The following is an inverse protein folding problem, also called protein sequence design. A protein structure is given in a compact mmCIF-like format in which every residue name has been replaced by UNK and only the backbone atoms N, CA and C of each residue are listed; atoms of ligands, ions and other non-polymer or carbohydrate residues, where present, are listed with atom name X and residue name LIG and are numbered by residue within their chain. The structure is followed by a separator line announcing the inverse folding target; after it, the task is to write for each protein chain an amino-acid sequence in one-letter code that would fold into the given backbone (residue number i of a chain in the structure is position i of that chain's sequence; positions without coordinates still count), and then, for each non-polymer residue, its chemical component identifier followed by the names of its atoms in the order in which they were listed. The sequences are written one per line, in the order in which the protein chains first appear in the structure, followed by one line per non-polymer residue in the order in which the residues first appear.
data_IF_715713511001
#
_entry.id   IF_715713511001
#
_cell.length_a   1.000
_cell.length_b   1.000
_cell.length_c   1.000
_cell.angle_alpha   90.00
_cell.angle_beta   90.00
_cell.angle_gamma   90.00
#
_symmetry.space_group_name_H-M   'P 1'
#
loop_
_entity.id
_entity.type
_entity.pdbx_description
1 polymer ?
#
# COMPACT_ATOMS: atom_id res chain seq x y z
N UNK A 1 -18.07 -9.93 -1.59
CA UNK A 1 -16.82 -10.53 -2.42
C UNK A 1 -16.18 -10.36 -3.18
N UNK A 2 -14.78 -9.97 -3.45
CA UNK A 2 -13.76 -9.31 -4.31
C UNK A 2 -13.97 -9.52 -5.34
N UNK A 3 -14.28 -8.94 -6.51
CA UNK A 3 -14.16 -9.33 -7.82
C UNK A 3 -12.41 -9.59 -8.46
N UNK A 4 -11.56 -8.74 -7.03
CA UNK A 4 -10.08 -8.55 -7.73
C UNK A 4 -8.92 -8.54 -6.40
N UNK A 5 -8.09 -9.45 -6.24
CA UNK A 5 -7.94 -9.35 -4.57
C UNK A 5 -5.82 -9.55 -5.28
N UNK A 6 -5.08 -8.67 -4.98
CA UNK A 6 -3.59 -8.54 -5.41
C UNK A 6 -3.04 -7.94 -3.87
N UNK A 7 -1.71 -8.12 -3.94
CA UNK A 7 -1.08 -8.49 -2.11
C UNK A 7 0.54 -7.90 -3.05
N UNK A 8 0.90 -6.98 -2.90
CA UNK A 8 2.43 -6.52 -3.13
C UNK A 8 3.13 -6.43 -1.90
N UNK A 9 4.74 -6.97 -2.29
CA UNK A 9 5.79 -7.09 -1.44
C UNK A 9 6.86 -7.33 -1.98
N UNK A 10 8.04 -6.03 -1.40
CA UNK A 10 9.35 -6.41 -2.04
C UNK A 10 10.53 -7.02 -1.16
N UNK A 11 11.02 -7.75 -1.59
CA UNK A 11 12.34 -8.62 -0.77
C UNK A 11 13.15 -7.61 -0.40
N UNK A 12 13.16 -6.63 -1.42
CA UNK A 12 14.29 -5.56 -0.88
C UNK A 12 13.77 -4.42 0.07
N UNK A 13 12.55 -4.13 0.03
CA UNK A 13 12.19 -3.15 0.72
C UNK A 13 12.12 -4.10 2.15
N UNK A 14 11.76 -5.23 2.43
CA UNK A 14 11.68 -5.99 3.24
C UNK A 14 13.22 -5.99 3.98
N UNK A 15 14.55 -6.34 3.29
CA UNK A 15 15.45 -6.31 3.45
C UNK A 15 15.98 -4.93 4.33
N UNK A 16 15.48 -3.70 3.69
CA UNK A 16 15.77 -2.31 4.67
C UNK A 16 14.83 -2.23 5.73
N UNK A 17 13.66 -2.88 5.72
CA UNK A 17 12.84 -2.82 7.15
C UNK A 17 14.05 -3.88 8.17
N UNK A 18 15.02 -4.59 7.91
CA UNK A 18 15.66 -5.13 9.29
C UNK A 18 16.46 -4.37 9.87
N UNK A 19 17.24 -2.97 9.55
CA UNK A 19 17.98 -2.26 9.89
C UNK A 19 17.49 -1.42 11.06
N UNK A 20 16.28 -0.64 10.98
CA UNK A 20 15.38 0.05 12.18
C UNK A 20 14.77 -1.46 13.29
N UNK A 21 14.71 -2.24 12.96
CA UNK A 21 14.44 -3.51 13.96
C UNK A 21 15.96 -3.83 13.98
N UNK A 22 16.97 -3.91 13.47
CA UNK A 22 18.08 -4.29 14.38
C UNK A 22 18.12 -3.16 15.21
N UNK A 23 18.48 -2.19 15.21
CA UNK A 23 19.07 -0.96 15.98
C UNK A 23 18.11 -0.98 17.30
N UNK A 24 17.07 -1.14 17.26
CA UNK A 24 15.89 -1.25 18.36
C UNK A 24 16.26 -2.21 18.77
N UNK A 25 16.63 -3.21 18.61
CA UNK A 25 16.80 -4.59 19.43
C UNK A 25 18.20 -4.57 20.16
N UNK A 26 19.03 -3.70 19.64
CA UNK A 26 20.50 -3.28 20.53
C UNK A 26 20.13 -2.10 21.88
N UNK A 27 18.70 -1.15 21.24
CA UNK A 27 18.84 -0.21 21.78
C UNK A 27 17.80 -0.57 23.22
N UNK A 28 17.34 -2.07 23.08
CA UNK A 28 16.40 -3.15 23.98
C UNK A 28 17.67 -3.54 25.04
N UNK A 29 18.64 -4.02 24.16
CA UNK A 29 19.23 -4.52 25.21
C UNK A 29 20.51 -3.91 25.94
N UNK A 30 20.70 -3.09 25.69
CA UNK A 30 21.33 -1.79 26.18
C UNK A 30 20.75 -1.31 27.45
N UNK A 31 19.28 -0.78 27.03
CA UNK A 31 18.55 -0.60 28.27
C UNK A 31 18.02 -1.71 29.20
N UNK A 32 18.06 -3.00 29.05
CA UNK A 32 18.17 -4.25 29.87
C UNK A 32 19.25 -4.13 30.35
N UNK A 33 20.60 -3.96 30.16
CA UNK A 33 21.91 -4.15 31.23
C UNK A 33 21.76 -2.57 31.88
N UNK A 34 21.62 -1.67 31.58
CA UNK A 34 21.36 -0.21 32.21
C UNK A 34 20.34 -0.40 33.14
N UNK A 35 19.12 -1.03 33.11
CA UNK A 35 17.92 -1.28 34.34
C UNK A 35 17.05 -0.35 34.19
N UNK A 36 17.11 0.95 33.19
CA UNK A 36 16.62 1.93 33.29
C UNK A 36 16.14 2.38 31.46
N UNK A 37 14.64 2.81 31.21
CA UNK A 37 14.52 3.22 29.64
C UNK A 37 13.86 1.46 29.00
N UNK A 38 13.82 0.35 29.68
CA UNK A 38 13.28 -0.73 28.60
C UNK A 38 11.95 -0.88 28.35
N UNK A 39 11.02 -0.40 29.58
CA UNK A 39 9.75 -0.75 28.86
C UNK A 39 9.57 0.27 27.67
N UNK A 40 9.84 1.74 27.72
CA UNK A 40 9.87 2.71 27.02
C UNK A 40 10.62 1.87 25.38
N UNK A 41 11.65 1.61 25.66
CA UNK A 41 12.23 0.45 24.13
C UNK A 41 11.13 -0.24 24.12
N UNK A 42 10.69 -1.44 24.53
CA UNK A 42 9.94 -2.24 24.16
C UNK A 42 8.39 -1.75 23.69
N UNK A 43 8.05 -0.68 24.53
CA UNK A 43 6.65 0.13 23.66
C UNK A 43 7.18 0.36 22.35
N UNK A 44 8.68 1.14 21.95
CA UNK A 44 8.90 1.71 20.93
C UNK A 44 8.93 0.48 19.98
N UNK A 45 9.52 -0.98 20.46
CA UNK A 45 9.86 -1.99 19.23
C UNK A 45 7.97 -2.20 19.11
N UNK A 46 7.28 -2.60 19.82
CA UNK A 46 5.97 -2.83 19.36
C UNK A 46 5.53 -1.87 18.41
N UNK A 47 5.42 -0.82 18.65
CA UNK A 47 4.56 0.56 17.81
C UNK A 47 5.41 0.68 16.27
N UNK A 48 6.81 0.18 16.14
CA UNK A 48 7.66 0.08 15.30
C UNK A 48 7.55 -1.50 14.36
N UNK A 49 7.15 -2.45 15.02
CA UNK A 49 7.14 -3.62 14.12
C UNK A 49 5.61 -3.47 13.87
N UNK A 50 4.35 -3.21 14.37
CA UNK A 50 3.38 -2.42 13.90
C UNK A 50 3.30 -1.94 12.72
N UNK A 51 3.51 -1.12 12.67
CA UNK A 51 4.37 -0.01 11.70
C UNK A 51 5.12 -0.78 10.02
N UNK A 52 5.63 -1.20 10.94
CA UNK A 52 6.52 -1.98 9.65
C UNK A 52 5.75 -2.97 9.05
N UNK A 53 4.88 -4.11 9.59
CA UNK A 53 4.19 -4.56 9.30
C UNK A 53 3.02 -4.08 8.06
N UNK A 54 2.45 -3.08 8.41
CA UNK A 54 1.28 -2.08 7.95
C UNK A 54 2.13 -1.62 6.41
N UNK A 55 3.30 -1.33 6.30
CA UNK A 55 4.05 -0.63 4.79
C UNK A 55 4.47 -1.55 4.57
N UNK A 56 4.28 -2.89 5.11
CA UNK A 56 5.85 -3.85 4.42
C UNK A 56 5.00 -4.43 3.38
N UNK A 57 3.82 -4.41 2.66
CA UNK A 57 3.08 -4.70 1.17
C UNK A 57 1.79 -3.48 1.17
N UNK A 58 1.64 -4.12 0.03
CA UNK A 58 0.28 -2.96 -0.14
C UNK A 58 -1.14 -4.24 -0.61
N UNK A 59 -2.17 -3.91 -0.16
CA UNK A 59 -2.90 -4.41 -0.75
C UNK A 59 -4.38 -3.87 -1.58
N UNK A 60 -4.63 -4.39 -2.55
CA UNK A 60 -5.42 -3.74 -3.52
C UNK A 60 -6.69 -4.65 -3.56
N UNK A 61 -7.83 -4.65 -3.55
CA UNK A 61 -9.49 -5.26 -3.42
C UNK A 61 -9.88 -4.47 -4.37
N UNK A 62 -10.63 -5.21 -5.63
CA UNK A 62 -11.96 -4.34 -5.70
C UNK A 62 -13.35 -5.24 -6.35
N UNK A 63 -14.21 -4.39 -5.63
CA UNK A 63 -15.47 -4.78 -5.43
C UNK A 63 -15.90 -3.95 -5.96
N UNK A 64 -17.07 -4.43 -6.32
CA UNK A 64 -18.74 -4.10 -7.59
C UNK A 64 -19.26 -2.77 -6.57
N UNK A 65 -18.72 -2.17 -5.69
CA UNK A 65 -19.21 -0.58 -5.10
C UNK A 65 -17.93 0.05 -4.86
N UNK A 66 -16.51 -0.77 -4.76
CA UNK A 66 -15.05 0.14 -4.58
C UNK A 66 -14.18 -0.57 -4.74
N UNK A 67 -13.04 0.43 -4.75
CA UNK A 67 -11.91 -0.12 -4.62
C UNK A 67 -11.19 0.23 -3.68
N UNK A 68 -10.29 -1.25 -2.54
CA UNK A 68 -10.00 -0.97 -1.13
C UNK A 68 -8.59 -0.95 -1.21
N UNK A 69 -7.85 -0.10 -0.91
CA UNK A 69 -6.43 0.28 -1.17
C UNK A 69 -5.68 -0.15 0.21
N UNK A 70 -5.01 -0.91 0.97
CA UNK A 70 -4.82 -0.67 2.33
C UNK A 70 -3.12 -1.20 2.16
N UNK A 71 -2.21 -0.85 3.70
CA UNK A 71 -1.63 -1.66 3.82
C UNK A 71 -1.91 -2.97 4.05
N UNK A 72 -0.67 -3.75 4.45
CA UNK A 72 -0.58 -5.39 4.28
C UNK A 72 -1.74 -5.61 5.61
N UNK A 73 -1.47 -5.12 6.79
CA UNK A 73 -2.74 -5.69 7.71
C UNK A 73 -3.94 -4.95 7.76
N UNK A 74 -3.90 -3.22 7.62
CA UNK A 74 -4.98 -2.99 6.92
C UNK A 74 -5.57 -2.18 8.24
N UNK A 75 -4.42 -1.66 8.89
CA UNK A 75 -4.96 -1.26 10.92
C UNK A 75 -4.88 0.29 10.52
N UNK A 76 -3.75 1.08 9.90
CA UNK A 76 -3.69 2.57 9.59
C UNK A 76 -3.79 3.34 7.97
N UNK A 77 -3.24 2.48 7.23
CA UNK A 77 -3.39 2.97 5.77
C UNK A 77 -4.64 2.21 5.17
N UNK A 78 -5.63 2.56 4.75
CA UNK A 78 -6.84 2.30 3.87
C UNK A 78 -7.45 3.38 3.68
N UNK A 79 -7.55 3.20 2.02
CA UNK A 79 -8.33 3.86 1.65
C UNK A 79 -9.83 3.46 0.58
N UNK A 80 -10.47 3.53 0.77
CA UNK A 80 -12.04 3.11 0.41
C UNK A 80 -12.46 4.13 -1.02
N UNK A 81 -12.15 3.63 -2.36
CA UNK A 81 -13.09 4.78 -3.57
C UNK A 81 -14.17 3.98 -4.21
N UNK A 82 -14.82 5.11 -3.82
CA UNK A 82 -16.41 4.60 -4.06
C UNK A 82 -16.15 4.29 -6.33
N UNK A 83 -17.07 3.30 -6.65
CA UNK A 83 -16.59 3.48 -8.31
C UNK A 83 -17.46 4.50 -8.66
N UNK A 84 -18.43 5.15 -8.51
CA UNK A 84 -19.15 5.96 -8.36
C UNK A 84 -18.25 7.44 -8.70
N UNK A 85 -17.30 7.57 -7.95
CA UNK A 85 -16.50 8.55 -8.08
C UNK A 85 -15.51 8.74 -8.93
N UNK A 86 -14.92 7.44 -9.56
CA UNK A 86 -14.49 7.45 -10.19
C UNK A 86 -14.15 7.60 -12.12
N UNK A 87 -14.46 8.83 -12.69
CA UNK A 87 -14.16 9.00 -14.08
C UNK A 87 -13.83 8.05 -15.04
N UNK A 88 -12.57 8.24 -14.89
CA UNK A 88 -12.09 6.69 -15.88
C UNK A 88 -10.41 6.23 -15.22
N UNK A 89 -10.14 5.57 -15.74
CA UNK A 89 -8.62 5.02 -15.63
C UNK A 89 -7.62 4.55 -16.72
N UNK A 90 -6.45 5.08 -16.30
CA UNK A 90 -5.46 4.45 -17.09
C UNK A 90 -4.09 3.35 -16.32
N UNK A 91 -3.56 2.76 -17.20
CA UNK A 91 -2.85 1.61 -16.55
C UNK A 91 -1.61 1.74 -17.32
N UNK A 92 -0.60 2.21 -17.02
CA UNK A 92 0.94 2.54 -17.20
C UNK A 92 1.75 1.69 -16.71
N UNK A 93 2.40 1.36 -17.52
CA UNK A 93 3.84 0.98 -17.49
C UNK A 93 5.20 1.33 -16.43
N UNK A 94 5.91 0.72 -15.28
CA UNK A 94 6.55 1.35 -13.97
C UNK A 94 5.68 1.38 -13.29
N UNK A 95 6.16 1.21 -12.01
CA UNK A 95 5.12 1.71 -10.25
C UNK A 95 5.15 3.05 -10.65
N UNK A 96 6.20 3.90 -10.88
CA UNK A 96 6.02 5.50 -10.81
C UNK A 96 5.54 6.31 -11.55
N UNK A 97 5.07 6.34 -12.98
CA UNK A 97 4.76 6.83 -14.06
C UNK A 97 3.39 7.54 -14.11
N UNK A 98 2.30 7.33 -12.48
CA UNK A 98 1.11 7.73 -12.62
C UNK A 98 1.46 8.93 -12.00
N UNK A 99 0.75 9.86 -12.59
CA UNK A 99 0.95 11.45 -11.92
C UNK A 99 -0.62 11.55 -11.36
N UNK A 100 -0.47 11.10 -10.28
CA UNK A 100 -1.34 11.28 -9.05
C UNK A 100 -1.18 12.56 -7.97
N UNK A 101 -2.20 12.89 -7.22
CA UNK A 101 -1.85 13.63 -5.93
C UNK A 101 -1.68 12.66 -5.11
N UNK A 102 -2.82 11.72 -5.09
CA UNK A 102 -2.15 10.62 -3.84
C UNK A 102 -1.85 8.97 -4.48
N UNK A 103 -0.57 8.99 -3.91
CA UNK A 103 0.00 7.67 -4.58
C UNK A 103 0.54 6.79 -3.44
N UNK A 104 -0.42 5.57 -3.87
CA UNK A 104 0.08 4.36 -2.76
C UNK A 104 1.05 3.22 -3.74
N UNK A 105 2.15 4.07 -4.27
CA UNK A 105 2.95 3.19 -4.96
C UNK A 105 4.03 2.28 -4.21
N UNK A 106 4.32 1.30 -4.76
CA UNK A 106 5.26 -0.05 -3.86
C UNK A 106 5.47 -0.31 -5.14
N UNK A 107 7.43 -0.88 -5.20
CA UNK A 107 7.83 -1.64 -6.66
C UNK A 107 6.83 -2.39 -7.19
N UNK A 108 6.92 -2.78 -8.47
CA UNK A 108 5.64 -3.23 -9.02
C UNK A 108 5.99 -3.05 -10.90
N UNK A 109 5.54 -4.03 -11.24
CA UNK A 109 5.68 -3.86 -13.29
C UNK A 109 4.90 -2.63 -13.22
N UNK A 110 3.98 -2.15 -13.38
CA UNK A 110 3.00 -0.78 -13.40
C UNK A 110 2.46 -0.26 -12.35
N UNK A 111 1.46 0.74 -12.72
CA UNK A 111 0.56 1.86 -12.04
C UNK A 111 -0.76 1.74 -12.49
N UNK A 112 -1.94 1.91 -11.57
CA UNK A 112 -3.14 2.21 -11.84
C UNK A 112 -3.32 3.71 -11.65
N UNK A 113 -3.75 4.41 -12.42
CA UNK A 113 -4.08 6.40 -12.58
C UNK A 113 -5.78 6.26 -12.31
N UNK A 114 -6.46 6.49 -11.90
CA UNK A 114 -7.64 6.78 -11.43
C UNK A 114 -8.17 8.22 -11.38
N UNK A 115 -8.91 8.44 -12.11
CA UNK A 115 -9.06 10.45 -12.24
C UNK A 115 -10.35 9.97 -11.61
N UNK A 116 -10.66 10.82 -10.58
CA UNK A 116 -12.01 11.20 -9.49
C UNK A 116 -12.62 12.54 -9.64
N UNK A 117 -13.98 12.27 -9.49
CA UNK A 117 -14.91 13.72 -9.61
C UNK A 117 -14.86 14.68 -8.59
N UNK A 118 -14.22 15.52 -9.04
CA UNK A 118 -14.55 16.82 -7.52
C UNK A 118 -13.18 16.16 -6.43
N UNK A 119 -12.40 14.99 -6.59
CA UNK A 119 -11.57 14.85 -5.33
C UNK A 119 -10.09 14.48 -6.19
N UNK A 120 -8.91 14.13 -5.33
CA UNK A 120 -7.66 14.16 -5.70
C UNK A 120 -7.45 12.82 -6.80
N UNK A 121 -7.25 12.86 -7.73
CA UNK A 121 -6.62 11.71 -8.21
C UNK A 121 -6.01 11.09 -7.15
N UNK A 122 -6.09 9.60 -7.67
CA UNK A 122 -5.52 8.02 -6.85
C UNK A 122 -4.42 7.72 -7.75
N UNK A 123 -3.41 7.21 -7.19
CA UNK A 123 -2.65 6.07 -8.02
C UNK A 123 -2.45 5.06 -7.36
N UNK A 124 -2.05 3.41 -7.94
CA UNK A 124 -1.46 2.34 -6.49
C UNK A 124 -0.86 1.51 -8.04
N UNK A 125 -0.32 0.55 -7.51
CA UNK A 125 1.15 0.00 -8.40
C UNK A 125 0.34 -1.45 -8.43
N UNK A 126 0.67 -1.96 -9.66
CA UNK A 126 0.25 -3.68 -9.61
C UNK A 126 1.03 -4.48 -10.60
N UNK A 127 0.97 -5.66 -10.07
CA UNK A 127 2.27 -6.75 -10.80
C UNK A 127 1.51 -7.17 -12.07
N UNK A 128 -0.20 -7.25 -11.49
CA UNK A 128 -0.93 -7.82 -12.68
C UNK A 128 -1.63 -6.59 -13.88
N UNK A 129 -1.56 -5.87 -14.67
CA UNK A 129 -2.05 -4.76 -15.42
C UNK A 129 -3.16 -4.73 -16.14
N UNK A 130 -2.89 -6.17 -17.02
CA UNK A 130 -3.99 -6.57 -17.85
C UNK A 130 -5.47 -6.93 -17.17
N UNK A 131 -4.84 -8.15 -15.97
CA UNK A 131 -6.17 -8.41 -15.28
C UNK A 131 -7.06 -7.62 -14.35
N UNK A 132 -6.10 -6.48 -14.21
CA UNK A 132 -6.58 -5.32 -13.53
C UNK A 132 -7.38 -4.44 -14.41
N UNK A 133 -6.98 -4.31 -15.49
CA UNK A 133 -7.73 -3.25 -16.46
C UNK A 133 -8.91 -3.94 -16.61
N UNK A 134 -9.11 -5.55 -17.05
CA UNK A 134 -10.32 -6.12 -17.99
C UNK A 134 -10.95 -6.27 -16.06
N UNK A 135 -11.00 -6.14 -14.79
CA UNK A 135 -11.78 -6.39 -14.12
C UNK A 135 -12.34 -4.85 -14.10
N UNK A 136 -11.63 -3.53 -14.32
CA UNK A 136 -12.13 -2.19 -13.99
C UNK A 136 -12.83 -2.16 -15.93
N UNK A 137 -12.50 -2.05 -16.57
CA UNK A 137 -13.70 -2.32 -17.93
C UNK A 137 -14.82 -3.20 -17.84
N UNK A 138 -14.64 -3.93 -16.81
CA UNK A 138 -15.83 -4.85 -16.79
C UNK A 138 -16.76 -4.14 -16.01
N UNK A 139 -16.21 -3.34 -15.13
CA UNK A 139 -17.13 -2.79 -14.26
C UNK A 139 -17.92 -1.53 -14.21
N UNK A 140 -17.90 -1.17 -16.19
CA UNK A 140 -18.30 -0.22 -16.91
C UNK A 140 -17.03 1.10 -16.28
N UNK A 141 -16.20 1.17 -16.08
CA UNK A 141 -15.33 2.71 -16.16
C UNK A 141 -14.50 2.87 -17.62
N UNK A 142 -14.84 4.11 -17.73
CA UNK A 142 -13.93 4.29 -19.19
C UNK A 142 -12.73 4.23 -19.07
N UNK A 143 -11.54 3.74 -20.40
CA UNK A 143 -10.40 3.86 -20.50
C UNK A 143 -10.18 5.26 -20.74
N UNK A 144 -9.39 6.21 -19.54
CA UNK A 144 -8.70 7.04 -20.25
C UNK A 144 -6.89 7.08 -21.31
N UNK A 145 -6.30 8.10 -21.67
CA UNK A 145 -5.34 8.21 -22.26
C UNK A 145 -4.31 8.02 -21.37
#
# INVERSE_FOLDING_TARGET
MALYEETLTSRAFQALMVIPLLSLLVGLYATYQVGEGFEIMLAALAVTVLVLLEVMGLRVRIYEEGIVISGLIGLFLRKTIPLQDVEWFAVREGWGSCPAKMHFNYPAKACVYLKRRDKWDVSFSTNRPEEIRAVLQSLGIPRGA
#
